data_IF_616420724495
#
_entry.id   IF_616420724495
#
_cell.length_a   1.000
_cell.length_b   1.000
_cell.length_c   1.000
_cell.angle_alpha   90.00
_cell.angle_beta   90.00
_cell.angle_gamma   90.00
#
_symmetry.space_group_name_H-M   'P 1'
#
loop_
_entity.id
_entity.type
_entity.pdbx_description
1 polymer ?
#
# COMPACT_ATOMS: atom_id res chain seq x y z
N UNK A 1 -14.09 25.33 -6.95
CA UNK A 1 -13.53 25.66 -5.49
C UNK A 1 -12.49 24.31 -5.40
N UNK A 2 -10.96 24.65 -4.83
CA UNK A 2 -10.27 23.60 -5.10
C UNK A 2 -10.34 22.70 -3.94
N UNK A 3 -10.72 21.78 -3.67
CA UNK A 3 -10.98 21.23 -2.49
C UNK A 3 -9.10 20.61 -2.33
N UNK A 4 -8.75 21.32 -1.12
CA UNK A 4 -7.52 20.87 -0.68
C UNK A 4 -7.55 19.22 0.10
N UNK A 5 -6.68 18.39 -0.64
CA UNK A 5 -6.37 17.28 -0.57
C UNK A 5 -5.84 17.38 0.49
N UNK A 6 -6.09 16.89 1.84
CA UNK A 6 -5.16 16.61 2.92
C UNK A 6 -4.04 16.12 2.90
N UNK A 7 -2.70 16.70 3.53
CA UNK A 7 -1.85 16.42 3.22
C UNK A 7 -1.56 15.10 3.82
N UNK A 8 -1.92 14.13 3.55
CA UNK A 8 -1.70 12.72 4.54
C UNK A 8 -0.29 12.50 4.57
N UNK A 9 0.16 12.90 5.75
CA UNK A 9 1.49 12.90 5.95
C UNK A 9 2.09 11.59 6.02
N UNK A 10 2.84 11.19 5.05
CA UNK A 10 3.02 9.65 4.41
C UNK A 10 4.37 9.07 4.98
N UNK A 11 5.17 9.85 6.12
CA UNK A 11 6.44 9.58 6.54
C UNK A 11 6.61 8.60 7.78
N UNK A 12 4.91 7.94 8.68
CA UNK A 12 5.20 7.54 9.02
C UNK A 12 4.62 5.53 8.73
N UNK A 13 5.60 4.89 8.76
CA UNK A 13 5.23 3.48 8.60
C UNK A 13 4.14 2.65 9.23
N UNK A 14 3.16 1.78 8.77
CA UNK A 14 1.74 1.91 9.35
C UNK A 14 1.94 1.04 10.07
N UNK A 15 1.42 0.92 11.43
CA UNK A 15 1.41 0.13 12.82
C UNK A 15 0.97 -0.93 12.59
N UNK A 16 1.26 -2.18 13.25
CA UNK A 16 1.07 -3.62 12.52
C UNK A 16 -0.64 -3.84 12.52
N UNK A 17 -1.73 -2.70 13.37
CA UNK A 17 -2.71 -3.12 12.97
C UNK A 17 -3.38 -1.92 11.78
N UNK A 18 -2.89 -1.04 11.50
CA UNK A 18 -3.18 -0.70 9.99
C UNK A 18 -2.65 -1.40 8.89
N UNK A 19 -1.32 -2.04 9.13
CA UNK A 19 -0.87 -3.18 8.17
C UNK A 19 -2.44 -4.22 7.92
N UNK A 20 -2.30 -4.84 8.84
CA UNK A 20 -3.29 -5.99 8.68
C UNK A 20 -4.94 -5.71 8.17
N UNK A 21 -5.22 -4.29 8.16
CA UNK A 21 -6.25 -3.82 7.91
C UNK A 21 -5.71 -3.68 6.03
N UNK A 22 -4.73 -3.02 6.33
CA UNK A 22 -3.97 -2.60 4.86
C UNK A 22 -4.17 -3.79 3.41
N UNK A 23 -3.77 -4.84 4.26
CA UNK A 23 -3.74 -6.63 3.68
C UNK A 23 -5.08 -7.55 3.57
N UNK A 24 -6.35 -6.76 4.95
CA UNK A 24 -7.48 -7.29 4.49
C UNK A 24 -7.85 -6.68 3.53
N UNK A 25 -7.42 -4.67 2.96
CA UNK A 25 -8.59 -4.22 2.01
C UNK A 25 -8.26 -4.64 0.53
N UNK A 26 -6.52 -5.17 0.74
CA UNK A 26 -6.07 -5.70 -0.62
C UNK A 26 -6.64 -6.85 -1.21
N UNK A 27 -6.95 -7.82 -0.27
CA UNK A 27 -7.66 -8.88 -0.83
C UNK A 27 -8.84 -8.87 -0.60
N UNK A 28 -9.71 -8.35 -0.45
CA UNK A 28 -10.94 -7.71 -0.52
C UNK A 28 -10.81 -6.86 -2.71
N UNK A 29 -10.14 -6.35 -2.37
CA UNK A 29 -9.85 -5.49 -3.66
C UNK A 29 -9.71 -6.81 -4.90
N UNK A 30 -8.73 -7.07 -4.63
CA UNK A 30 -8.69 -8.31 -5.75
C UNK A 30 -10.16 -9.37 -5.66
N UNK A 31 -10.73 -9.65 -4.72
CA UNK A 31 -11.76 -10.87 -4.82
C UNK A 31 -13.18 -10.05 -5.34
N UNK A 32 -12.95 -8.82 -4.98
CA UNK A 32 -14.34 -8.60 -5.15
C UNK A 32 -14.09 -6.97 -6.29
N UNK A 33 -13.49 -6.41 -6.50
CA UNK A 33 -12.65 -5.49 -7.13
C UNK A 33 -13.44 -4.27 -6.83
N UNK A 34 -14.10 -3.06 -7.35
CA UNK A 34 -14.96 -1.90 -7.12
C UNK A 34 -16.01 -1.86 -6.16
N UNK A 35 -16.44 -3.13 -6.00
CA UNK A 35 -17.65 -3.40 -5.35
C UNK A 35 -17.14 -3.29 -3.53
N UNK A 36 -15.62 -3.07 -3.19
CA UNK A 36 -15.34 -3.00 -1.70
C UNK A 36 -15.86 -1.48 -1.31
N UNK A 37 -16.58 -2.47 0.51
CA UNK A 37 -16.88 -1.62 1.08
C UNK A 37 -16.14 -1.50 2.40
N UNK A 38 -16.26 -0.28 2.72
CA UNK A 38 -15.64 -0.32 4.54
C UNK A 38 -16.29 -1.06 5.45
N UNK A 39 -17.32 -1.39 5.25
CA UNK A 39 -17.91 -2.58 6.56
C UNK A 39 -16.90 -4.09 5.84
N UNK A 40 -17.26 -4.45 4.76
CA UNK A 40 -16.23 -5.30 4.27
C UNK A 40 -14.84 -5.68 5.14
N UNK A 41 -14.59 -4.30 4.78
CA UNK A 41 -12.99 -4.02 5.03
C UNK A 41 -13.11 -4.39 6.72
N UNK A 42 -13.73 -3.61 7.70
CA UNK A 42 -13.96 -3.59 8.97
C UNK A 42 -14.52 -5.09 9.30
N UNK A 43 -14.89 -5.69 8.95
CA UNK A 43 -15.22 -7.69 9.34
C UNK A 43 -14.04 -7.90 8.91
N UNK A 44 -13.66 -8.03 8.05
CA UNK A 44 -12.07 -8.97 7.28
C UNK A 44 -11.07 -8.64 8.21
N UNK A 45 -10.58 -7.34 8.61
CA UNK A 45 -9.50 -7.01 9.63
C UNK A 45 -9.84 -7.01 11.00
N UNK A 46 -11.35 -7.48 11.70
CA UNK A 46 -11.55 -7.88 12.85
C UNK A 46 -11.57 -6.22 13.49
N UNK A 47 -12.04 -5.50 13.10
CA UNK A 47 -11.81 -3.94 13.26
C UNK A 47 -13.36 -3.11 13.32
N UNK A 48 -13.51 -2.12 14.22
CA UNK A 48 -14.68 -1.07 13.77
C UNK A 48 -14.38 -0.57 12.72
N UNK A 49 -15.99 0.41 12.11
CA UNK A 49 -15.85 1.23 10.73
C UNK A 49 -15.26 2.52 11.29
N UNK A 50 -15.50 3.07 12.75
CA UNK A 50 -15.09 4.20 13.36
C UNK A 50 -13.30 4.14 13.14
N UNK A 51 -13.00 3.43 13.46
CA UNK A 51 -11.33 2.97 13.31
C UNK A 51 -11.05 3.23 11.77
N UNK A 52 -11.66 2.47 11.05
CA UNK A 52 -10.98 2.88 9.41
C UNK A 52 -11.30 4.32 9.38
N UNK A 53 -12.33 5.17 9.62
CA UNK A 53 -12.66 6.30 9.04
C UNK A 53 -11.88 7.51 9.85
N UNK A 54 -11.32 6.70 10.92
CA UNK A 54 -10.23 7.56 11.82
C UNK A 54 -9.31 7.31 11.39
N UNK A 55 -8.24 6.69 10.65
CA UNK A 55 -7.37 6.71 10.48
C UNK A 55 -6.80 6.37 8.65
N UNK A 56 -7.95 6.43 8.01
CA UNK A 56 -7.92 6.55 6.45
C UNK A 56 -8.92 7.62 5.85
N UNK A 57 -9.95 8.33 6.63
CA UNK A 57 -10.35 9.19 6.45
C UNK A 57 -12.04 8.09 5.59
N UNK A 58 -11.72 8.14 4.03
CA UNK A 58 -13.19 7.37 3.47
C UNK A 58 -12.26 6.52 2.93
N UNK A 59 -13.55 5.86 1.75
CA UNK A 59 -12.51 4.88 0.99
C UNK A 59 -11.57 4.68 0.07
N UNK A 60 -11.44 6.15 -0.55
CA UNK A 60 -10.48 6.71 -1.41
C UNK A 60 -9.28 7.10 -0.80
N UNK A 61 -9.05 7.19 1.04
CA UNK A 61 -8.07 7.69 1.27
C UNK A 61 -7.39 5.80 1.95
N UNK A 62 -8.66 4.83 2.40
CA UNK A 62 -8.27 3.55 2.62
C UNK A 62 -7.31 2.96 1.05
N UNK A 63 -8.41 2.64 -0.06
CA UNK A 63 -7.44 2.53 -1.67
C UNK A 63 -6.27 3.29 -1.46
N UNK A 64 -6.34 4.45 -1.45
CA UNK A 64 -4.68 5.03 -1.64
C UNK A 64 -3.40 4.89 -0.89
N UNK A 65 -3.90 4.70 0.56
CA UNK A 65 -3.12 4.00 1.86
C UNK A 65 -2.89 2.97 1.55
N UNK A 66 -3.43 1.77 0.76
CA UNK A 66 -3.55 0.73 0.82
C UNK A 66 -2.50 0.14 -1.01
N UNK A 67 -2.62 0.71 -1.80
CA UNK A 67 -1.34 1.32 -2.71
C UNK A 67 -0.43 1.94 -2.54
N UNK A 68 -0.38 2.95 -1.77
CA UNK A 68 1.06 3.46 -0.84
C UNK A 68 2.08 1.96 -0.15
N UNK A 69 1.30 1.43 0.81
CA UNK A 69 1.97 0.59 1.04
C UNK A 69 2.09 -0.88 0.82
N UNK A 70 1.57 -1.25 -0.46
CA UNK A 70 1.94 -2.30 -1.08
C UNK A 70 3.23 -1.86 -2.17
N UNK A 71 2.88 -0.64 -3.08
CA UNK A 71 4.38 0.18 -3.32
C UNK A 71 5.56 0.06 -2.84
N UNK A 72 5.59 0.43 -1.59
CA UNK A 72 6.55 0.37 -0.05
C UNK A 72 7.31 -0.92 -0.35
N UNK A 73 6.61 -2.27 -0.31
CA UNK A 73 6.92 -3.27 -0.12
C UNK A 73 7.61 -3.72 -1.31
N UNK A 74 7.06 -3.23 -2.28
CA UNK A 74 7.91 -3.55 -3.61
C UNK A 74 9.22 -3.12 -4.06
N UNK A 75 9.54 -2.17 -2.99
CA UNK A 75 10.76 -1.22 -3.54
C UNK A 75 11.85 -2.17 -3.96
N UNK A 76 12.34 -1.74 -5.49
CA UNK A 76 13.20 -2.39 -6.45
C UNK A 76 14.70 -1.95 -5.58
N UNK A 77 15.66 -2.93 -5.12
CA UNK A 77 16.87 -2.75 -4.53
C UNK A 77 17.31 -1.43 -4.83
N UNK A 78 17.79 -1.00 -3.51
CA UNK A 78 18.20 0.40 -3.09
C UNK A 78 19.34 0.50 -4.15
N UNK A 79 19.63 1.21 -5.38
CA UNK A 79 20.65 1.52 -6.39
C UNK A 79 21.53 2.85 -5.46
N UNK A 80 22.81 2.86 -5.08
CA UNK A 80 23.24 3.22 -4.44
C UNK A 80 23.97 3.76 -5.37
N UNK A 81 24.03 5.35 -5.80
CA UNK A 81 24.28 6.16 -7.00
C UNK A 81 25.73 6.27 -7.06
N UNK A 82 26.44 6.42 -6.38
CA UNK A 82 27.76 6.54 -6.03
C UNK A 82 28.72 5.07 -6.47
N UNK A 83 27.82 4.18 -5.91
CA UNK A 83 28.24 2.52 -6.77
C UNK A 83 27.62 1.79 -7.79
N UNK A 84 26.93 2.75 -8.45
CA UNK A 84 25.83 1.90 -9.54
C UNK A 84 26.51 2.17 -11.07
N UNK A 85 26.90 0.70 -10.97
CA UNK A 85 27.70 0.23 -12.15
C UNK A 85 26.63 -0.81 -13.14
N UNK A 86 26.65 -0.98 -14.60
CA UNK A 86 25.80 -1.44 -15.33
C UNK A 86 25.90 -3.18 -14.73
N UNK A 87 26.70 -3.50 -13.96
CA UNK A 87 26.50 -5.09 -13.56
C UNK A 87 25.14 -4.94 -12.39
N UNK A 88 25.66 -4.30 -11.59
CA UNK A 88 25.03 -3.94 -10.58
C UNK A 88 23.52 -3.94 -10.41
N UNK A 89 23.54 -2.46 -11.65
CA UNK A 89 22.03 -2.55 -12.28
C UNK A 89 20.86 -3.80 -13.06
N UNK A 90 21.64 -4.20 -13.57
CA UNK A 90 21.40 -5.30 -14.37
C UNK A 90 20.77 -6.53 -13.32
N UNK A 91 21.88 -7.03 -12.31
CA UNK A 91 21.50 -8.52 -11.35
C UNK A 91 20.26 -7.59 -10.56
N UNK A 92 20.14 -6.23 -10.36
CA UNK A 92 18.74 -5.49 -9.81
C UNK A 92 17.69 -5.52 -10.54
N UNK A 93 17.82 -5.33 -11.70
CA UNK A 93 16.84 -5.85 -12.55
C UNK A 93 16.40 -7.46 -12.69
N UNK A 94 16.91 -8.19 -12.86
CA UNK A 94 17.00 -9.07 -13.17
C UNK A 94 16.38 -10.05 -12.21
N UNK A 95 16.67 -9.44 -11.34
CA UNK A 95 15.85 -9.97 -9.37
C UNK A 95 14.28 -9.31 -9.64
N UNK A 96 14.40 -7.98 -9.96
CA UNK A 96 13.11 -7.44 -9.84
C UNK A 96 11.96 -8.31 -10.95
N UNK A 97 12.48 -8.47 -11.95
CA UNK A 97 11.91 -9.26 -13.07
C UNK A 97 11.70 -10.92 -12.53
N UNK A 98 12.57 -11.46 -12.09
CA UNK A 98 11.96 -12.63 -11.31
C UNK A 98 11.34 -12.92 -10.15
N UNK A 99 11.32 -11.63 -9.17
CA UNK A 99 10.20 -11.59 -8.52
C UNK A 99 9.14 -11.07 -8.79
N UNK A 100 9.05 -10.63 -9.94
CA UNK A 100 7.42 -9.87 -10.06
C UNK A 100 7.23 -11.20 -11.05
N UNK A 101 7.71 -12.22 -11.96
CA UNK A 101 7.22 -13.86 -12.71
C UNK A 101 6.72 -14.72 -11.92
N UNK A 102 6.55 -14.46 -10.72
CA UNK A 102 6.41 -15.63 -9.48
C UNK A 102 4.50 -15.72 -8.93
#
# INVERSE_FOLDING_TARGET
MLHSVPDIDTSETPTERQQAVLNAALRLLVEEGDNLTMTAVARRASCSKETLYKWFGDRDGLLTATVQWQASKVRVAQVDGKGLDLASLTASLERFACDWLK
#
